data_IF_590982961667
#
_entry.id   IF_590982961667
#
_cell.length_a   1.000
_cell.length_b   1.000
_cell.length_c   1.000
_cell.angle_alpha   90.00
_cell.angle_beta   90.00
_cell.angle_gamma   90.00
#
_symmetry.space_group_name_H-M   'P 1'
#
loop_
_entity.id
_entity.type
_entity.pdbx_description
1 polymer ?
#
# COMPACT_ATOMS: atom_id res chain seq x y z
N UNK A 1 -23.85 4.55 -12.04
CA UNK A 1 -23.52 5.10 -10.68
C UNK A 1 -23.60 7.03 -10.70
N UNK A 2 -24.38 6.98 -9.62
CA UNK A 2 -24.30 8.38 -9.17
C UNK A 2 -23.25 9.16 -8.79
N UNK A 3 -22.54 9.95 -9.26
CA UNK A 3 -21.23 10.98 -8.54
C UNK A 3 -22.21 12.25 -7.82
N UNK A 4 -21.50 12.89 -7.12
CA UNK A 4 -21.78 14.00 -6.42
C UNK A 4 -21.89 15.64 -8.00
N UNK A 5 -22.55 16.33 -7.58
CA UNK A 5 -22.12 17.68 -9.05
C UNK A 5 -20.75 18.18 -8.79
N UNK A 6 -20.12 18.29 -7.97
CA UNK A 6 -19.02 18.59 -7.12
C UNK A 6 -18.14 17.99 -6.35
N UNK A 7 -17.12 17.49 -5.83
CA UNK A 7 -16.03 16.74 -4.87
C UNK A 7 -16.66 17.57 -3.56
N UNK A 8 -16.80 16.94 -2.56
CA UNK A 8 -17.25 17.09 -0.97
C UNK A 8 -16.46 16.63 -0.07
N UNK A 9 -15.97 17.47 0.14
CA UNK A 9 -14.98 17.79 1.32
C UNK A 9 -15.48 17.93 2.71
N UNK A 10 -15.75 16.55 3.66
CA UNK A 10 -16.01 16.70 5.11
C UNK A 10 -15.05 16.61 5.97
N UNK A 11 -14.89 17.44 6.99
CA UNK A 11 -14.36 18.23 8.20
C UNK A 11 -14.94 17.34 9.51
N UNK A 12 -14.26 17.31 10.74
CA UNK A 12 -15.03 17.64 11.72
C UNK A 12 -13.31 17.48 13.09
N UNK A 13 -13.44 18.51 13.80
CA UNK A 13 -13.02 18.70 15.02
C UNK A 13 -12.73 17.69 16.21
N UNK A 14 -11.66 17.27 16.48
CA UNK A 14 -12.11 16.40 17.78
C UNK A 14 -11.06 17.10 19.00
N UNK A 15 -11.08 16.71 21.10
CA UNK A 15 -9.80 16.80 21.43
C UNK A 15 -8.57 16.71 20.55
N UNK A 16 -8.16 16.00 20.10
CA UNK A 16 -6.32 15.21 19.91
C UNK A 16 -6.18 15.34 17.78
N UNK A 17 -7.48 16.62 17.20
CA UNK A 17 -6.95 17.21 16.06
C UNK A 17 -8.21 17.43 15.38
N UNK A 18 -8.22 18.15 13.99
CA UNK A 18 -8.80 18.09 13.07
C UNK A 18 -9.00 17.11 12.24
N UNK A 19 -9.32 16.59 11.58
CA UNK A 19 -10.02 15.96 10.76
C UNK A 19 -10.81 15.89 9.56
N UNK A 20 -10.07 15.51 8.29
CA UNK A 20 -10.67 15.09 6.94
C UNK A 20 -11.02 13.76 6.72
N UNK A 21 -11.31 12.92 6.10
CA UNK A 21 -12.02 11.91 5.57
C UNK A 21 -12.19 11.59 3.75
N UNK A 22 -11.34 10.66 3.30
CA UNK A 22 -11.86 10.47 1.86
C UNK A 22 -11.48 9.39 2.21
N UNK A 23 -12.54 8.45 0.90
CA UNK A 23 -12.79 6.84 0.97
C UNK A 23 -12.39 6.20 -0.60
N UNK A 24 -11.62 5.06 -0.06
CA UNK A 24 -11.08 4.36 -0.81
C UNK A 24 -10.25 5.30 -2.46
N UNK A 25 -11.13 5.00 -3.11
CA UNK A 25 -10.31 5.41 -4.72
C UNK A 25 -10.03 6.78 -4.50
N UNK A 26 -11.17 7.36 -3.53
CA UNK A 26 -10.42 8.64 -3.58
C UNK A 26 -8.95 9.21 -3.47
N UNK A 27 -8.18 8.73 -2.59
CA UNK A 27 -7.15 8.90 -2.26
C UNK A 27 -6.17 8.79 -3.37
N UNK A 28 -6.13 8.67 -4.78
CA UNK A 28 -5.69 8.37 -5.90
C UNK A 28 -6.08 9.82 -6.52
N UNK A 29 -6.45 10.66 -6.42
CA UNK A 29 -7.26 11.91 -6.63
C UNK A 29 -6.54 13.41 -6.44
N UNK A 30 -6.27 14.11 -7.09
CA UNK A 30 -5.84 14.87 -6.37
C UNK A 30 -6.56 16.10 -5.74
N UNK A 31 -8.03 15.59 -5.55
CA UNK A 31 -9.08 16.36 -4.72
C UNK A 31 -8.78 15.70 -3.47
N UNK A 32 -8.70 14.46 -3.08
CA UNK A 32 -8.14 14.43 -1.88
C UNK A 32 -6.85 15.03 -1.11
N UNK A 33 -6.26 15.36 -2.18
CA UNK A 33 -5.01 15.96 -1.10
C UNK A 33 -5.33 17.46 -1.33
N UNK A 34 -6.21 18.31 -2.29
CA UNK A 34 -6.76 19.64 -2.06
C UNK A 34 -7.68 19.37 -0.67
N UNK A 35 -8.26 18.27 -0.36
CA UNK A 35 -8.97 18.25 0.82
C UNK A 35 -7.91 18.69 2.34
N UNK A 36 -6.82 18.53 1.91
CA UNK A 36 -5.59 18.68 3.30
C UNK A 36 -5.30 19.99 3.56
N UNK A 37 -5.87 21.06 2.27
CA UNK A 37 -5.39 21.94 2.19
C UNK A 37 -6.39 23.37 3.33
N UNK A 38 -7.04 22.48 3.79
CA UNK A 38 -8.16 23.27 4.97
C UNK A 38 -7.54 23.39 6.30
N UNK A 39 -7.20 24.48 6.92
CA UNK A 39 -6.43 24.98 7.46
C UNK A 39 -7.01 24.32 9.36
N UNK A 40 -5.32 23.19 9.73
CA UNK A 40 -5.56 22.76 10.84
C UNK A 40 -5.63 20.97 10.72
N UNK A 41 -6.26 20.33 8.91
CA UNK A 41 -5.97 19.17 9.13
C UNK A 41 -5.10 18.73 8.89
N UNK A 42 -4.86 17.57 10.13
CA UNK A 42 -3.41 16.88 10.19
C UNK A 42 -4.00 15.21 9.90
N UNK A 43 -5.06 14.86 9.85
CA UNK A 43 -5.54 13.92 10.16
C UNK A 43 -6.51 13.27 9.27
N UNK A 44 -6.37 12.09 8.84
CA UNK A 44 -7.73 11.35 7.38
C UNK A 44 -7.69 10.12 8.43
N UNK A 45 -9.30 10.16 8.16
CA UNK A 45 -10.08 9.14 8.39
C UNK A 45 -10.17 8.51 7.19
N UNK A 46 -9.85 6.42 7.03
CA UNK A 46 -9.82 6.29 5.67
C UNK A 46 -10.58 4.92 5.70
N UNK A 47 -11.39 5.07 5.35
CA UNK A 47 -12.32 3.93 5.40
C UNK A 47 -12.27 3.09 3.78
N UNK A 48 -12.21 2.10 3.63
CA UNK A 48 -11.36 1.40 2.24
C UNK A 48 -11.95 0.20 1.99
N UNK A 49 -12.18 -0.23 1.06
CA UNK A 49 -12.13 -1.56 -0.09
C UNK A 49 -11.30 -1.90 -1.02
N UNK A 50 -9.85 -1.64 -0.75
CA UNK A 50 -8.83 -1.83 -1.49
C UNK A 50 -9.23 -2.82 -2.23
N UNK A 51 -8.26 -3.21 -3.71
CA UNK A 51 -7.95 -4.43 -4.46
C UNK A 51 -6.77 -3.88 -4.43
N UNK A 52 -5.46 -4.67 -3.78
CA UNK A 52 -4.33 -5.10 -4.19
C UNK A 52 -4.19 -5.41 -5.88
N UNK A 53 -2.97 -4.20 -6.17
CA UNK A 53 -2.74 -4.34 -7.57
C UNK A 53 -0.95 -4.63 -7.78
N UNK A 54 -0.25 -5.46 -8.68
CA UNK A 54 1.11 -5.34 -9.27
C UNK A 54 0.96 -4.35 -10.04
N UNK A 55 2.40 -3.70 -9.94
CA UNK A 55 3.86 -3.78 -8.83
C UNK A 55 3.39 -3.84 -7.25
N UNK A 56 3.87 -4.39 -6.28
CA UNK A 56 3.68 -4.10 -4.92
C UNK A 56 3.05 -2.75 -4.51
N UNK A 57 4.10 -1.81 -4.94
CA UNK A 57 3.60 -0.18 -4.78
C UNK A 57 2.39 0.09 -4.79
N UNK A 58 1.11 -0.38 -5.52
CA UNK A 58 -0.21 -0.66 -5.65
C UNK A 58 -0.88 -1.40 -4.34
N UNK A 59 -0.33 -2.10 -3.94
CA UNK A 59 -0.85 -2.73 -2.36
C UNK A 59 -1.01 -1.64 -1.78
N UNK A 60 -2.41 -1.67 -0.18
CA UNK A 60 -3.21 -1.00 0.58
C UNK A 60 -1.95 -0.72 1.25
N UNK A 61 -1.11 -1.43 1.70
CA UNK A 61 -0.46 -0.92 3.01
C UNK A 61 1.02 0.06 2.71
N UNK A 62 1.66 0.04 1.31
CA UNK A 62 2.67 0.84 0.82
C UNK A 62 1.73 1.50 0.21
N UNK A 63 0.79 1.87 -0.33
CA UNK A 63 0.03 2.71 -0.68
C UNK A 63 -0.29 3.47 0.11
N UNK A 64 -1.09 3.56 1.42
CA UNK A 64 -1.64 4.02 2.56
C UNK A 64 -0.45 4.75 3.15
N UNK A 65 0.37 4.26 3.71
CA UNK A 65 1.73 4.54 4.25
C UNK A 65 2.54 5.96 3.46
N UNK A 66 2.77 5.64 2.20
CA UNK A 66 3.66 6.38 0.92
C UNK A 66 2.54 7.59 0.66
N UNK A 67 1.44 7.80 1.01
CA UNK A 67 0.32 8.62 1.10
C UNK A 67 0.80 9.66 1.98
N UNK A 68 0.39 8.70 3.35
CA UNK A 68 0.58 9.91 4.29
C UNK A 68 1.76 10.73 4.32
N UNK A 69 2.70 9.52 4.43
CA UNK A 69 4.43 10.15 4.36
C UNK A 69 4.28 11.43 3.40
N UNK A 70 4.13 11.44 2.12
CA UNK A 70 4.26 12.41 1.20
C UNK A 70 3.17 13.38 1.59
N UNK A 71 1.83 13.49 1.77
CA UNK A 71 0.95 14.80 2.24
C UNK A 71 1.21 15.41 3.85
N UNK A 72 2.28 14.58 4.57
CA UNK A 72 2.43 14.77 5.72
C UNK A 72 1.31 14.64 6.95
N UNK A 73 0.73 14.17 6.80
CA UNK A 73 -1.02 13.93 7.62
C UNK A 73 -0.69 12.57 8.47
N UNK A 74 -1.21 12.08 9.59
CA UNK A 74 -1.57 10.85 10.09
C UNK A 74 -2.97 10.16 9.09
N UNK A 75 -2.96 9.28 8.58
CA UNK A 75 -3.68 8.39 7.95
C UNK A 75 -3.99 6.96 8.93
N UNK A 76 -5.53 7.10 8.78
CA UNK A 76 -5.80 6.19 9.84
C UNK A 76 -6.89 4.74 8.41
N UNK A 77 -6.46 3.98 8.32
CA UNK A 77 -7.16 2.86 6.82
C UNK A 77 -7.67 1.88 7.88
N UNK A 78 -8.85 1.91 7.30
CA UNK A 78 -9.71 0.60 7.84
C UNK A 78 -9.99 0.19 6.08
N UNK A 79 -9.35 -1.21 6.00
CA UNK A 79 -10.04 -2.02 4.95
C UNK A 79 -10.69 -3.17 5.07
N UNK A 80 -11.35 -3.66 3.81
CA UNK A 80 -12.32 -5.25 4.21
C UNK A 80 -10.90 -6.23 4.67
N UNK A 81 -11.19 -7.00 5.17
CA UNK A 81 -10.09 -8.48 5.08
C UNK A 81 -11.24 -9.39 3.86
N UNK A 82 -10.84 -9.21 2.99
CA UNK A 82 -11.20 -10.33 1.60
C UNK A 82 -10.86 -10.74 0.68
N UNK A 83 -9.60 -11.98 1.44
CA UNK A 83 -8.82 -12.03 0.25
C UNK A 83 -8.53 -12.89 -0.94
N UNK A 84 -9.98 -13.28 -1.32
CA UNK A 84 -10.51 -13.77 -2.57
C UNK A 84 -10.25 -12.57 -3.38
N UNK A 85 -10.27 -11.65 -3.25
CA UNK A 85 -10.75 -10.13 -3.95
C UNK A 85 -8.74 -9.53 -3.88
N UNK A 86 -8.29 -9.82 -2.95
CA UNK A 86 -6.80 -9.09 -2.68
C UNK A 86 -7.30 -8.03 -1.59
N UNK A 87 -8.49 -7.74 -1.27
CA UNK A 87 -8.82 -6.99 0.02
C UNK A 87 -8.19 -6.80 0.99
N UNK A 88 -7.55 -6.28 1.52
CA UNK A 88 -6.12 -6.55 2.67
C UNK A 88 -5.89 -5.41 3.08
N UNK A 89 -5.16 -4.71 3.68
CA UNK A 89 -3.96 -3.97 4.44
C UNK A 89 -5.16 -2.88 5.43
N UNK A 90 -5.32 -2.68 6.18
CA UNK A 90 -5.54 -1.81 7.70
C UNK A 90 -4.31 -1.52 8.20
N UNK A 91 -4.69 0.07 8.76
CA UNK A 91 -3.12 0.75 9.84
C UNK A 91 -3.44 1.91 9.68
N UNK A 92 -2.27 2.39 10.70
CA UNK A 92 -2.24 3.88 11.48
C UNK A 92 -1.10 3.88 10.86
N UNK A 93 -0.86 5.10 9.97
CA UNK A 93 0.51 5.65 9.27
C UNK A 93 0.26 6.98 9.81
N UNK A 94 1.88 7.56 9.76
CA UNK A 94 2.51 8.88 10.22
C UNK A 94 3.80 9.02 9.77
N UNK A 95 3.78 10.21 9.50
CA UNK A 95 4.82 10.85 7.99
C UNK A 95 6.27 10.46 8.53
N UNK A 96 6.79 10.65 9.83
CA UNK A 96 8.40 10.74 10.25
C UNK A 96 8.24 9.15 10.70
N UNK A 97 7.44 7.88 11.08
CA UNK A 97 7.74 6.96 11.55
C UNK A 97 6.81 5.61 10.35
N UNK A 98 5.85 6.33 9.42
CA UNK A 98 6.10 4.73 8.76
C UNK A 98 4.39 4.47 9.45
N UNK A 99 4.04 3.12 9.39
CA UNK A 99 3.21 2.45 9.78
C UNK A 99 3.57 2.18 11.46
N UNK A 100 2.44 2.65 12.42
CA UNK A 100 2.86 2.55 13.65
C UNK A 100 2.14 1.24 14.22
N UNK A 101 0.54 0.74 13.26
CA UNK A 101 0.36 -0.88 13.14
C UNK A 101 0.00 -0.58 11.57
N UNK A 102 -0.17 -2.19 11.20
CA UNK A 102 -0.50 -2.75 10.14
C UNK A 102 -1.09 -3.86 10.18
N UNK A 103 -1.89 -4.44 9.12
CA UNK A 103 -2.00 -5.69 8.55
C UNK A 103 -2.00 -5.89 7.57
N UNK A 104 -1.50 -6.92 6.81
CA UNK A 104 -1.66 -7.22 5.83
C UNK A 104 -2.12 -8.55 5.02
N UNK A 105 -2.48 -9.57 6.30
CA UNK A 105 -2.50 -11.20 6.34
C UNK A 105 -4.32 -11.05 5.80
N UNK A 106 -4.02 -11.84 4.65
CA UNK A 106 -5.11 -12.73 4.03
C UNK A 106 -5.07 -14.17 4.53
N UNK A 107 -5.95 -13.50 6.18
CA UNK A 107 -6.65 -14.75 7.07
C UNK A 107 -8.21 -14.67 7.06
N UNK A 108 -9.11 -13.70 6.37
CA UNK A 108 -10.12 -13.68 6.06
C UNK A 108 -10.94 -13.15 7.46
N UNK A 109 -9.98 -12.88 9.22
CA UNK A 109 -10.25 -12.79 9.84
C UNK A 109 -11.04 -11.29 9.98
N UNK A 110 -11.12 -10.45 11.12
CA UNK A 110 -11.64 -9.74 11.54
C UNK A 110 -10.50 -8.92 12.39
N UNK A 111 -10.47 -7.85 12.52
CA UNK A 111 -8.99 -7.40 13.40
C UNK A 111 -9.05 -5.61 13.63
N UNK A 112 -9.11 -5.38 15.18
CA UNK A 112 -8.43 -4.28 15.51
C UNK A 112 -7.27 -3.60 15.91
N UNK A 113 -6.78 -2.66 15.31
CA UNK A 113 -5.51 -2.12 15.59
C UNK A 113 -5.34 -1.04 16.40
N UNK A 114 -4.69 -0.85 17.30
CA UNK A 114 -4.47 0.45 18.50
C UNK A 114 -3.13 0.57 18.21
N UNK A 115 -2.96 2.10 18.32
CA UNK A 115 -1.53 2.70 18.40
C UNK A 115 -1.53 4.13 18.41
N UNK A 116 -1.25 4.32 19.60
CA UNK A 116 -1.19 6.11 20.11
C UNK A 116 -0.52 6.90 18.65
N UNK A 117 -1.04 8.04 18.81
CA UNK A 117 -1.15 8.76 17.42
C UNK A 117 -0.71 10.24 18.00
N UNK A 118 0.83 10.65 16.88
CA UNK A 118 0.74 11.90 17.29
C UNK A 118 -0.33 13.03 17.10
N UNK A 119 -0.63 13.73 17.72
CA UNK A 119 -1.19 14.98 17.12
C UNK A 119 -1.15 15.63 16.54
N UNK A 120 0.47 16.27 16.52
CA UNK A 120 1.12 16.53 15.09
C UNK A 120 2.03 16.08 14.68
N UNK A 121 1.67 15.39 13.33
CA UNK A 121 3.31 14.79 12.62
C UNK A 121 4.15 14.85 12.87
N UNK A 122 4.76 16.37 13.14
CA UNK A 122 6.31 16.41 13.14
C UNK A 122 6.67 16.37 14.56
N UNK A 123 5.62 15.87 15.56
CA UNK A 123 6.03 15.83 16.56
C UNK A 123 7.70 14.52 16.47
N UNK A 124 8.35 14.61 17.43
CA UNK A 124 9.04 13.55 18.02
C UNK A 124 8.52 12.29 19.13
N UNK A 125 7.92 10.91 18.06
CA UNK A 125 7.38 10.59 19.19
C UNK A 125 8.57 9.86 19.53
N UNK A 126 8.53 9.01 20.90
CA UNK A 126 9.29 7.65 21.43
C UNK A 126 9.15 6.46 20.77
N UNK A 127 9.64 5.85 20.24
CA UNK A 127 8.81 4.27 20.36
C UNK A 127 8.22 3.62 21.27
N UNK A 128 9.15 3.73 22.31
CA UNK A 128 7.67 3.15 22.97
C UNK A 128 6.74 4.14 23.70
N UNK A 129 6.56 4.93 23.40
CA UNK A 129 4.60 5.74 23.62
C UNK A 129 3.90 5.29 22.68
N UNK A 130 4.38 4.58 21.62
CA UNK A 130 3.57 4.24 20.83
C UNK A 130 2.11 3.24 21.16
N UNK A 131 2.46 1.96 21.81
CA UNK A 131 1.99 1.05 22.10
C UNK A 131 1.04 0.46 21.38
N UNK A 132 1.58 -0.08 20.14
CA UNK A 132 0.58 -0.65 19.23
C UNK A 132 0.00 -2.17 19.92
N UNK A 133 -1.32 -2.11 19.39
CA UNK A 133 -1.99 -3.46 19.51
C UNK A 133 -2.69 -3.76 18.99
N UNK A 134 -2.58 -5.15 18.64
CA UNK A 134 -3.35 -5.73 17.56
C UNK A 134 -4.33 -6.80 18.51
N UNK A 135 -5.77 -7.35 17.34
CA UNK A 135 -6.60 -7.70 18.49
C UNK A 135 -7.56 -8.80 16.61
N UNK A 136 -7.77 -9.89 17.39
CA UNK A 136 -9.03 -10.36 16.32
C UNK A 136 -10.10 -10.26 16.84
N UNK A 137 -11.10 -10.32 16.54
CA UNK A 137 -12.44 -9.83 16.99
C UNK A 137 -13.18 -11.21 15.69
N UNK A 138 -13.38 -12.33 16.70
CA UNK A 138 -14.62 -13.03 16.04
C UNK A 138 -15.88 -13.68 16.86
N UNK A 139 -16.80 -13.22 16.32
CA UNK A 139 -18.04 -13.48 16.99
C UNK A 139 -18.19 -12.51 17.74
N UNK A 140 -17.73 -11.54 18.31
CA UNK A 140 -17.61 -10.56 19.68
C UNK A 140 -17.20 -10.39 20.12
N UNK A 141 -15.70 -11.73 20.04
CA UNK A 141 -14.73 -11.90 21.12
C UNK A 141 -13.70 -11.07 20.43
N UNK A 142 -13.05 -10.45 21.53
CA UNK A 142 -11.82 -9.93 20.99
C UNK A 142 -11.14 -10.95 21.41
N UNK A 143 -10.09 -11.42 21.04
CA UNK A 143 -8.56 -11.95 21.39
C UNK A 143 -7.03 -10.90 20.93
N UNK A 144 -5.96 -11.10 21.90
CA UNK A 144 -5.15 -10.79 21.61
C UNK A 144 -4.29 -11.33 20.43
N UNK A 145 -3.37 -10.68 19.03
CA UNK A 145 -2.85 -10.72 18.36
C UNK A 145 -1.50 -11.10 19.28
N UNK A 146 -0.65 -12.66 19.52
CA UNK A 146 1.01 -12.69 19.63
C UNK A 146 1.71 -12.32 18.48
N UNK A 147 1.15 -11.29 17.52
CA UNK A 147 2.00 -12.07 16.39
C UNK A 147 1.17 -12.36 15.15
N UNK A 148 1.28 -11.76 13.95
CA UNK A 148 0.55 -12.31 12.56
C UNK A 148 1.24 -13.80 12.12
N UNK A 149 0.48 -14.50 11.94
CA UNK A 149 0.70 -15.78 11.25
C UNK A 149 1.79 -14.99 10.13
N UNK A 150 3.16 -15.42 9.64
CA UNK A 150 3.94 -14.95 8.37
C UNK A 150 2.72 -15.84 7.44
N UNK A 151 2.33 -14.62 6.60
CA UNK A 151 1.23 -14.44 5.45
C UNK A 151 2.07 -15.25 4.55
N UNK A 152 1.68 -17.07 4.63
CA UNK A 152 1.80 -17.65 3.54
C UNK A 152 1.06 -17.11 2.24
N UNK A 153 1.32 -16.25 1.15
CA UNK A 153 1.67 -16.09 -0.15
C UNK A 153 2.01 -16.87 -0.73
N UNK A 154 1.29 -17.76 -1.24
CA UNK A 154 1.29 -19.08 -2.45
C UNK A 154 1.97 -18.13 -3.36
N UNK A 155 2.88 -19.00 -4.25
CA UNK A 155 4.06 -18.31 -5.11
C UNK A 155 3.03 -17.65 -6.60
N UNK A 156 1.78 -17.39 -6.34
CA UNK A 156 0.99 -16.96 -7.58
C UNK A 156 -0.05 -15.96 -6.73
N UNK A 157 0.27 -14.68 -6.23
CA UNK A 157 -0.71 -13.78 -6.11
C UNK A 157 -1.11 -13.19 -7.62
N UNK A 158 -2.25 -14.16 -8.41
CA UNK A 158 -2.86 -13.91 -9.35
C UNK A 158 -4.07 -14.05 -9.42
N UNK A 159 -4.98 -13.33 -10.03
CA UNK A 159 -6.32 -13.64 -10.16
C UNK A 159 -6.56 -14.06 -11.82
N UNK A 160 -5.85 -13.56 -12.77
CA UNK A 160 -5.80 -14.16 -14.15
C UNK A 160 -5.58 -15.70 -14.44
N UNK A 161 -4.46 -16.03 -13.72
CA UNK A 161 -4.15 -17.32 -13.73
C UNK A 161 -4.45 -18.65 -13.26
N UNK A 162 -4.78 -18.22 -12.03
CA UNK A 162 -5.27 -19.36 -11.34
C UNK A 162 -7.85 -19.21 -11.16
N UNK A 163 -7.91 -20.30 -11.52
CA UNK A 163 -8.96 -20.88 -11.22
C UNK A 163 -9.86 -20.24 -9.81
N UNK A 164 -11.37 -20.20 -9.54
CA UNK A 164 -12.13 -19.61 -8.86
C UNK A 164 -10.92 -19.87 -7.22
N UNK A 165 -11.39 -19.05 -6.41
CA UNK A 165 -10.77 -18.95 -4.76
C UNK A 165 -11.01 -20.46 -4.26
N UNK A 166 -9.98 -21.20 -3.80
CA UNK A 166 -10.61 -22.23 -3.12
C UNK A 166 -10.90 -22.14 -1.54
N UNK A 167 -10.99 -21.11 -0.86
CA UNK A 167 -11.42 -20.76 0.39
C UNK A 167 -11.19 -19.10 0.55
N UNK A 168 -11.63 -18.89 1.72
CA UNK A 168 -11.49 -17.51 2.46
C UNK A 168 -9.83 -16.64 2.97
N UNK A 169 -9.30 -17.84 2.78
CA UNK A 169 -8.02 -17.16 2.73
C UNK A 169 -7.18 -17.40 1.73
N UNK A 170 -7.57 -17.86 0.33
CA UNK A 170 -6.92 -17.81 -0.82
C UNK A 170 -6.57 -16.72 -1.47
N UNK A 171 -5.43 -15.83 -1.01
CA UNK A 171 -5.17 -14.58 -1.52
C UNK A 171 -4.72 -14.41 -2.90
N UNK A 172 -5.52 -13.12 -3.80
CA UNK A 172 -5.21 -13.00 -4.79
C UNK A 172 -5.40 -11.98 -5.35
N UNK A 173 -4.12 -10.99 -5.67
CA UNK A 173 -4.47 -9.87 -6.63
C UNK A 173 -4.69 -9.44 -7.94
N UNK A 174 -4.90 -8.40 -8.25
CA UNK A 174 -5.48 -8.22 -9.51
C UNK A 174 -3.80 -7.79 -10.48
N UNK A 175 -3.45 -8.62 -11.45
CA UNK A 175 -2.62 -8.40 -12.03
C UNK A 175 -2.45 -7.21 -13.06
N UNK A 176 -1.64 -5.99 -12.58
CA UNK A 176 -1.75 -5.31 -13.64
C UNK A 176 -0.79 -5.56 -14.84
N UNK A 177 -0.92 -5.13 -16.33
CA UNK A 177 -0.06 -5.11 -17.01
C UNK A 177 1.52 -4.32 -16.76
N UNK A 178 2.76 -4.79 -16.35
CA UNK A 178 3.67 -4.36 -16.23
C UNK A 178 4.75 -4.23 -17.13
N UNK A 179 4.48 -4.43 -18.39
CA UNK A 179 4.72 -4.52 -19.81
C UNK A 179 5.33 -2.96 -20.45
N UNK A 180 5.08 -1.91 -19.51
CA UNK A 180 5.06 -0.78 -19.82
C UNK A 180 6.27 -0.39 -18.83
N UNK A 181 6.66 -1.16 -18.10
CA UNK A 181 7.98 -0.88 -17.14
C UNK A 181 9.45 -1.84 -17.98
N UNK A 182 10.45 -0.86 -17.99
CA UNK A 182 11.80 -1.16 -18.25
C UNK A 182 12.34 -1.85 -16.89
N UNK A 183 12.81 -3.10 -16.99
CA UNK A 183 13.29 -3.96 -15.54
C UNK A 183 14.61 -4.10 -16.20
N UNK A 184 15.86 -3.92 -15.83
CA UNK A 184 16.90 -4.18 -15.09
C UNK A 184 17.28 -5.30 -14.03
N UNK A 185 17.50 -6.34 -14.35
CA UNK A 185 18.38 -7.61 -13.22
C UNK A 185 19.78 -7.16 -12.29
N UNK A 186 19.13 -6.78 -11.57
CA UNK A 186 20.62 -6.82 -10.39
C UNK A 186 21.39 -7.59 -10.70
N UNK A 187 22.85 -7.50 -10.97
CA UNK A 187 23.88 -8.91 -11.20
C UNK A 187 25.02 -8.68 -9.98
N UNK A 188 25.00 -7.47 -9.62
CA UNK A 188 26.10 -7.04 -8.73
C UNK A 188 26.05 -7.18 -7.34
N UNK A 189 26.98 -7.21 -6.01
CA UNK A 189 26.88 -6.72 -4.83
C UNK A 189 26.94 -5.28 -4.49
N UNK A 190 27.22 -4.41 -5.46
CA UNK A 190 27.14 -3.03 -5.70
C UNK A 190 27.21 -2.27 -6.90
N UNK A 191 26.34 -1.51 -6.92
CA UNK A 191 26.11 -0.89 -8.49
C UNK A 191 25.44 0.61 -8.19
N UNK A 192 25.84 1.47 -8.98
CA UNK A 192 25.03 2.60 -9.43
C UNK A 192 24.57 2.71 -11.29
N UNK A 193 23.04 2.61 -10.77
CA UNK A 193 21.94 2.19 -12.05
C UNK A 193 21.58 3.54 -12.08
N UNK A 194 21.26 4.19 -13.85
CA UNK A 194 19.95 4.90 -14.34
C UNK A 194 19.50 4.29 -15.48
N UNK A 195 18.24 4.31 -14.80
CA UNK A 195 17.72 3.63 -16.51
C UNK A 195 16.20 4.86 -16.53
N UNK A 196 15.93 5.27 -17.94
CA UNK A 196 15.24 6.23 -18.24
C UNK A 196 14.02 5.39 -19.46
N UNK A 197 12.74 5.58 -18.98
CA UNK A 197 11.73 5.38 -19.86
C UNK A 197 10.95 6.43 -20.66
N UNK A 198 10.91 6.81 -21.76
CA UNK A 198 10.56 8.34 -22.39
C UNK A 198 11.42 9.18 -21.88
N UNK A 199 10.72 10.77 -20.87
CA UNK A 199 11.43 11.58 -20.21
C UNK A 199 11.85 11.51 -18.79
N UNK A 200 11.15 10.23 -18.35
CA UNK A 200 11.16 10.15 -17.19
C UNK A 200 12.77 9.26 -16.67
N UNK A 201 13.65 9.40 -15.80
CA UNK A 201 14.67 8.76 -15.41
C UNK A 201 14.78 8.30 -14.27
N UNK A 202 15.20 6.89 -13.70
CA UNK A 202 15.60 6.66 -12.31
C UNK A 202 16.74 6.18 -11.94
N UNK A 203 17.34 6.68 -10.83
CA UNK A 203 18.43 5.85 -10.04
C UNK A 203 18.76 4.96 -9.03
N UNK A 204 18.95 4.45 -9.06
CA UNK A 204 19.49 3.46 -7.91
C UNK A 204 21.03 2.83 -8.08
N UNK A 205 21.24 3.49 -6.23
CA UNK A 205 22.57 3.13 -6.16
C UNK A 205 22.41 2.23 -4.50
N UNK A 206 22.72 1.26 -5.01
CA UNK A 206 22.42 -0.28 -3.52
C UNK A 206 23.95 -0.59 -3.92
N UNK A 207 23.47 -1.40 -2.22
CA UNK A 207 24.64 -2.51 -1.98
C UNK A 207 23.71 -3.52 -1.06
N UNK A 208 24.05 -4.77 -1.60
CA UNK A 208 23.52 -5.76 -1.44
C UNK A 208 24.62 -6.74 -0.31
N UNK A 209 24.27 -7.87 0.68
CA UNK A 209 24.50 -8.75 1.06
C UNK A 209 24.70 -10.24 0.73
N UNK A 210 23.68 -10.11 -0.60
CA UNK A 210 23.72 -11.61 -1.35
C UNK A 210 23.18 -11.02 -2.43
N UNK A 211 23.17 -12.00 -3.65
CA UNK A 211 22.76 -12.07 -4.68
C UNK A 211 22.16 -13.41 -4.95
N UNK A 212 21.87 -14.30 -3.89
CA UNK A 212 20.92 -15.39 -4.43
C UNK A 212 19.74 -15.38 -4.92
N UNK A 213 19.08 -14.75 -4.22
CA UNK A 213 17.79 -14.04 -4.87
C UNK A 213 17.97 -13.01 -6.32
N UNK A 214 16.96 -13.32 -7.19
CA UNK A 214 16.48 -12.10 -8.20
C UNK A 214 15.71 -10.86 -7.75
N UNK A 215 16.86 -9.94 -7.76
CA UNK A 215 16.01 -8.28 -7.61
C UNK A 215 16.36 -7.89 -9.27
N UNK A 216 14.86 -6.93 -9.47
CA UNK A 216 14.78 -6.03 -10.78
C UNK A 216 14.40 -4.83 -9.74
N UNK A 217 15.09 -4.04 -10.60
CA UNK A 217 14.55 -2.46 -10.42
C UNK A 217 14.10 -2.41 -12.27
N UNK A 218 13.05 -1.58 -11.83
CA UNK A 218 11.43 -1.58 -12.56
C UNK A 218 11.86 0.39 -12.74
N UNK A 219 11.53 0.64 -13.96
CA UNK A 219 10.79 2.17 -14.39
C UNK A 219 10.16 2.11 -15.22
N UNK A 220 9.19 3.02 -15.03
CA UNK A 220 8.01 3.70 -16.29
C UNK A 220 7.63 4.89 -16.33
N UNK A 221 7.84 5.48 -17.12
CA UNK A 221 7.45 6.85 -17.44
C UNK A 221 5.82 6.94 -18.42
N UNK A 222 5.14 5.43 -17.75
CA UNK A 222 4.38 5.44 -19.08
C UNK A 222 2.71 5.33 -18.16
N UNK A 223 1.69 5.91 -19.09
CA UNK A 223 0.22 5.80 -18.22
C UNK A 223 -0.01 4.31 -18.08
N UNK A 224 -0.83 4.51 -16.84
CA UNK A 224 -1.27 2.84 -15.62
C UNK A 224 -2.89 3.29 -15.84
N UNK A 225 -3.01 2.00 -16.59
CA UNK A 225 -4.22 1.59 -16.88
C UNK A 225 -4.58 0.26 -16.06
N UNK A 226 -5.72 0.70 -15.56
CA UNK A 226 -6.30 -0.11 -14.44
C UNK A 226 -7.72 -0.41 -15.41
N UNK A 227 -8.10 -2.15 -16.00
CA UNK A 227 -8.67 -2.91 -16.46
C UNK A 227 -9.50 -1.93 -17.38
N UNK A 228 -9.01 -1.32 -18.38
CA UNK A 228 -9.13 -0.96 -18.97
C UNK A 228 -10.65 0.58 -19.21
N UNK A 229 -10.25 0.81 -17.62
CA UNK A 229 -11.36 1.81 -17.04
C UNK A 229 -11.11 2.84 -16.83
N UNK A 230 -9.85 3.06 -15.73
CA UNK A 230 -9.42 3.79 -15.84
C UNK A 230 -8.02 4.14 -15.80
N UNK A 231 -7.36 5.54 -16.65
CA UNK A 231 -6.32 5.92 -17.45
C UNK A 231 -5.44 7.00 -16.19
N UNK A 232 -4.52 6.54 -15.87
CA UNK A 232 -3.62 7.56 -14.71
C UNK A 232 -2.05 7.60 -15.59
N UNK A 233 -1.81 9.21 -15.52
CA UNK A 233 -1.01 9.28 -16.17
C UNK A 233 0.08 9.08 -15.03
N UNK A 234 0.90 7.90 -14.85
CA UNK A 234 2.11 7.32 -13.78
C UNK A 234 3.39 7.66 -14.40
N UNK A 235 4.39 8.06 -13.17
CA UNK A 235 6.03 7.85 -13.35
C UNK A 235 6.33 7.55 -11.83
N UNK A 236 7.35 6.24 -12.33
CA UNK A 236 7.04 5.55 -11.21
C UNK A 236 8.68 4.85 -11.57
N UNK A 237 9.37 4.08 -10.44
CA UNK A 237 10.46 3.37 -10.54
C UNK A 237 10.07 2.66 -8.87
N UNK A 238 11.06 1.12 -8.63
CA UNK A 238 10.66 0.26 -7.50
C UNK A 238 11.80 -0.59 -7.66
N UNK A 239 12.52 -0.62 -6.74
CA UNK A 239 13.56 -2.26 -6.62
C UNK A 239 12.61 -3.19 -6.24
N UNK A 240 12.48 -4.60 -6.58
CA UNK A 240 11.87 -5.61 -6.34
C UNK A 240 12.25 -7.02 -6.63
N UNK A 241 12.36 -7.71 -5.42
CA UNK A 241 12.44 -9.64 -5.29
C UNK A 241 11.85 -9.71 -6.46
N UNK A 242 11.94 -10.18 -7.17
CA UNK A 242 11.24 -11.16 -8.35
C UNK A 242 11.20 -12.88 -8.42
N UNK A 243 10.09 -13.51 -8.48
CA UNK A 243 11.13 -15.21 -8.99
C UNK A 243 11.39 -14.48 -10.60
N UNK A 244 11.96 -15.65 -11.08
CA UNK A 244 12.43 -15.65 -12.56
C UNK A 244 11.60 -16.55 -13.24
N UNK A 245 11.26 -16.10 -14.83
CA UNK A 245 10.38 -17.37 -15.61
C UNK A 245 11.54 -17.52 -16.41
N UNK A 246 12.63 -17.84 -16.69
CA UNK A 246 13.47 -18.17 -18.06
C UNK A 246 14.22 -16.69 -18.23
N UNK A 247 14.29 -16.14 -17.07
CA UNK A 247 15.86 -14.68 -16.97
C UNK A 247 14.66 -13.36 -17.18
N UNK A 248 13.03 -13.65 -17.21
CA UNK A 248 12.17 -12.46 -17.01
C UNK A 248 11.75 -12.43 -15.67
N UNK A 249 11.25 -11.13 -15.07
CA UNK A 249 10.59 -10.65 -14.36
C UNK A 249 9.47 -11.27 -14.17
N UNK A 250 9.24 -12.66 -13.61
CA UNK A 250 7.69 -13.35 -13.22
C UNK A 250 7.11 -13.08 -11.45
N UNK A 251 6.44 -12.50 -11.34
CA UNK A 251 6.05 -12.30 -10.41
C UNK A 251 6.97 -11.52 -8.99
N UNK A 252 6.11 -10.13 -9.05
CA UNK A 252 6.86 -9.25 -8.02
C UNK A 252 5.91 -9.70 -6.63
N UNK A 253 6.86 -10.72 -5.95
CA UNK A 253 6.38 -11.47 -4.73
C UNK A 253 7.17 -10.40 -3.36
N UNK A 254 6.20 -9.94 -2.88
CA UNK A 254 6.28 -9.20 -1.54
C UNK A 254 6.99 -10.14 -0.30
#
# INVERSE_FOLDING_TARGET
MNTPDFPEDAYFDTEFGKFTTVICFDLMFKESVEALDEPGVLNVAYPTYWFDHTPFIFFATPYQQAWSMANNVNLIAADANFPPTGSLGSGIYTPNKGALVYTHNPDGRSKLLISNVPKRPDSSVRVNDLGPLKFFIDDGKVTPMEGEEKPVFKKECLTTVLKDAENLTDYRCSPTTIDHYQFKKLKKLEDDIEICDNDFCCSLSYQAESMDEDYFFGVTGQDLNFKDAFKFGTQSCFLARCDSIEGKAAVISS
#
